data_IF_955393274844
#
_entry.id   IF_955393274844
#
_cell.length_a   1.000
_cell.length_b   1.000
_cell.length_c   1.000
_cell.angle_alpha   90.00
_cell.angle_beta   90.00
_cell.angle_gamma   90.00
#
_symmetry.space_group_name_H-M   'P 1'
#
loop_
_entity.id
_entity.type
_entity.pdbx_description
1 polymer ?
#
# COMPACT_ATOMS: atom_id res chain seq x y z
N UNK A 1 33.62 88.23 35.10
CA UNK A 1 32.56 87.45 34.40
C UNK A 1 32.71 86.85 33.53
N UNK A 2 33.74 85.50 33.55
CA UNK A 2 34.46 84.61 32.38
C UNK A 2 34.30 82.83 33.24
N UNK A 3 33.31 82.98 33.95
CA UNK A 3 33.60 81.52 34.51
C UNK A 3 32.10 80.94 33.95
N UNK A 4 30.81 81.56 33.78
CA UNK A 4 29.22 81.46 33.44
C UNK A 4 29.24 80.72 31.89
N UNK A 5 30.19 81.27 31.05
CA UNK A 5 30.00 81.14 29.69
C UNK A 5 30.69 79.76 29.45
N UNK A 6 31.53 79.12 30.45
CA UNK A 6 32.04 77.76 30.24
C UNK A 6 31.08 76.72 30.15
N UNK A 7 29.77 76.53 31.40
CA UNK A 7 29.12 75.71 32.05
C UNK A 7 27.84 75.53 30.72
N UNK A 8 27.76 76.62 29.97
CA UNK A 8 26.66 76.56 29.38
C UNK A 8 27.55 76.01 27.51
N UNK A 9 28.34 75.82 27.37
CA UNK A 9 29.46 75.71 26.32
C UNK A 9 29.79 73.71 26.54
N UNK A 10 28.96 73.24 28.03
CA UNK A 10 29.81 72.09 27.85
C UNK A 10 28.03 70.72 27.92
N UNK A 11 26.69 71.91 27.77
CA UNK A 11 25.90 70.87 27.73
C UNK A 11 25.39 70.44 26.42
N UNK A 12 25.97 70.38 25.45
CA UNK A 12 25.75 70.28 24.29
C UNK A 12 26.14 68.45 23.74
N UNK A 13 27.46 68.38 24.98
CA UNK A 13 28.09 67.26 24.95
C UNK A 13 28.08 66.18 25.57
N UNK A 14 27.08 66.08 26.49
CA UNK A 14 26.02 65.27 27.00
C UNK A 14 25.23 64.57 26.38
N UNK A 15 24.47 65.07 25.42
CA UNK A 15 23.64 64.60 24.45
C UNK A 15 24.24 63.76 23.17
N UNK A 16 24.64 63.69 22.96
CA UNK A 16 25.62 62.84 22.49
C UNK A 16 26.08 61.22 22.38
N UNK A 17 24.82 61.13 23.31
CA UNK A 17 25.25 59.22 23.68
C UNK A 17 24.07 58.79 23.80
N UNK A 18 23.24 58.82 23.21
CA UNK A 18 21.94 57.80 22.94
C UNK A 18 21.87 57.49 21.78
N UNK A 19 22.73 56.22 21.20
CA UNK A 19 22.00 55.43 20.39
C UNK A 19 20.67 54.95 20.96
N UNK A 20 19.52 55.39 20.32
CA UNK A 20 18.25 54.81 20.65
C UNK A 20 18.45 53.34 19.90
N UNK A 21 18.65 52.41 21.18
CA UNK A 21 18.52 51.18 20.93
C UNK A 21 16.59 51.22 20.37
N UNK A 22 16.49 51.83 18.92
CA UNK A 22 15.42 51.49 18.24
C UNK A 22 14.91 49.60 18.35
N UNK A 23 14.21 49.25 19.16
CA UNK A 23 13.82 47.47 19.81
C UNK A 23 14.62 47.05 18.40
N UNK A 24 15.69 46.45 19.04
CA UNK A 24 16.23 45.43 17.49
C UNK A 24 15.08 44.12 17.99
N UNK A 25 14.32 44.17 16.55
CA UNK A 25 13.56 43.72 16.70
C UNK A 25 13.88 41.99 16.38
N UNK A 26 13.29 41.60 17.20
CA UNK A 26 13.48 40.25 18.23
C UNK A 26 13.24 39.25 16.58
N UNK A 27 14.47 38.85 15.72
CA UNK A 27 14.27 38.11 14.64
C UNK A 27 13.72 36.79 14.87
N UNK A 28 12.55 36.96 14.75
CA UNK A 28 11.48 35.54 14.88
C UNK A 28 11.60 34.73 13.78
N UNK A 29 13.42 33.36 14.12
CA UNK A 29 13.56 32.43 13.27
C UNK A 29 12.87 31.64 12.91
N UNK A 30 11.93 31.11 13.31
CA UNK A 30 10.64 30.11 13.31
C UNK A 30 9.95 30.63 12.36
N UNK A 31 9.56 32.19 12.35
CA UNK A 31 8.87 32.28 11.03
C UNK A 31 9.31 32.72 9.82
N UNK A 32 11.04 33.31 9.83
CA UNK A 32 11.65 33.54 8.85
C UNK A 32 12.10 32.06 8.15
N UNK A 33 12.35 31.08 8.61
CA UNK A 33 13.01 29.62 8.26
C UNK A 33 11.95 28.43 9.13
N UNK A 34 10.49 28.64 8.80
CA UNK A 34 9.81 27.72 9.11
C UNK A 34 10.27 26.42 8.39
N UNK A 35 10.98 25.55 9.63
CA UNK A 35 11.29 24.06 9.56
C UNK A 35 9.63 23.48 8.70
N UNK A 36 9.89 23.10 6.95
CA UNK A 36 9.74 22.23 6.85
C UNK A 36 10.07 20.98 7.30
N UNK A 37 9.24 20.09 7.75
CA UNK A 37 9.73 18.58 8.25
C UNK A 37 10.41 18.08 6.48
N UNK A 38 11.75 17.47 7.20
CA UNK A 38 12.32 16.81 5.96
C UNK A 38 11.86 15.94 5.44
N UNK A 39 11.23 15.78 3.94
CA UNK A 39 10.72 14.90 3.86
C UNK A 39 11.62 13.64 3.37
N UNK A 40 11.41 12.83 4.69
CA UNK A 40 11.97 11.53 3.90
C UNK A 40 11.78 10.74 2.47
N UNK A 41 12.90 10.03 2.28
CA UNK A 41 12.55 9.05 0.91
C UNK A 41 11.95 7.96 1.42
N UNK A 42 11.53 7.56 0.28
CA UNK A 42 10.71 6.33 0.43
C UNK A 42 11.65 5.46 0.66
N UNK A 43 11.55 4.24 1.81
CA UNK A 43 12.01 2.75 2.02
C UNK A 43 11.39 1.95 1.27
N UNK A 44 12.09 1.01 0.34
CA UNK A 44 12.03 0.18 -0.49
C UNK A 44 11.96 -1.28 0.18
N UNK A 45 11.08 -2.12 0.07
CA UNK A 45 11.90 -3.03 1.47
C UNK A 45 11.69 -4.01 0.42
N UNK A 46 13.11 -4.05 -0.75
CA UNK A 46 12.66 -4.89 -1.62
C UNK A 46 13.07 -6.02 -1.98
N UNK A 47 13.96 -5.89 -0.82
CA UNK A 47 14.64 -7.57 -0.16
C UNK A 47 13.13 -8.11 0.84
N UNK A 48 12.73 -8.11 0.72
CA UNK A 48 11.37 -9.03 1.78
C UNK A 48 11.10 -10.10 0.89
N UNK A 49 11.85 -11.48 1.20
CA UNK A 49 11.35 -12.80 0.91
C UNK A 49 10.48 -13.37 0.74
N UNK A 50 9.63 -13.35 -0.40
CA UNK A 50 7.57 -13.67 -0.05
C UNK A 50 7.68 -14.97 0.71
N UNK A 51 7.39 -15.99 1.79
CA UNK A 51 7.10 -16.89 2.23
C UNK A 51 6.21 -17.75 1.69
N UNK A 52 6.27 -19.21 1.08
CA UNK A 52 5.29 -20.08 0.62
C UNK A 52 4.10 -20.26 1.51
N UNK A 53 3.06 -20.62 1.09
CA UNK A 53 2.07 -20.69 1.53
C UNK A 53 1.55 -22.48 0.67
N UNK A 54 0.64 -23.40 1.63
CA UNK A 54 -0.50 -24.22 0.95
C UNK A 54 -1.37 -23.60 -0.10
N UNK A 55 -1.39 -23.89 -0.84
CA UNK A 55 -2.65 -23.79 -1.87
C UNK A 55 -4.02 -24.63 -1.80
N UNK A 56 -3.70 -25.47 -1.14
CA UNK A 56 -4.69 -26.46 -0.94
C UNK A 56 -5.23 -26.17 0.27
N UNK A 57 -4.81 -25.25 1.23
CA UNK A 57 -5.38 -25.03 2.30
C UNK A 57 -6.83 -24.96 2.42
N UNK A 58 -7.57 -25.48 3.12
CA UNK A 58 -9.23 -25.25 3.39
C UNK A 58 -9.55 -23.94 4.49
N UNK A 59 -10.90 -23.78 4.29
CA UNK A 59 -11.23 -22.52 4.73
C UNK A 59 -11.27 -22.59 6.45
N UNK A 60 -11.28 -24.04 6.82
CA UNK A 60 -11.94 -24.34 8.01
C UNK A 60 -10.29 -24.56 8.93
N UNK A 61 -9.43 -25.02 8.02
CA UNK A 61 -7.67 -25.00 8.41
C UNK A 61 -7.11 -23.63 8.40
N UNK A 62 -7.58 -22.65 8.18
CA UNK A 62 -6.94 -21.56 8.24
C UNK A 62 -6.72 -20.79 9.54
N UNK A 63 -5.29 -20.68 9.81
CA UNK A 63 -4.61 -19.81 10.74
C UNK A 63 -4.08 -18.26 10.43
N UNK A 64 -4.44 -17.49 11.24
CA UNK A 64 -3.54 -15.48 10.63
C UNK A 64 -2.76 -15.94 10.93
N UNK A 65 -1.75 -16.21 9.77
CA UNK A 65 -0.03 -15.74 10.09
C UNK A 65 0.52 -14.13 10.27
N UNK A 66 -0.05 -13.44 10.54
CA UNK A 66 0.47 -12.01 10.70
C UNK A 66 1.05 -12.49 12.15
N UNK A 67 1.90 -11.26 12.48
CA UNK A 67 2.20 -10.94 14.00
C UNK A 67 1.86 -9.46 14.48
N UNK A 68 1.52 -9.32 15.57
CA UNK A 68 1.45 -8.19 16.42
C UNK A 68 2.67 -7.30 16.45
N UNK A 69 2.32 -5.65 15.84
CA UNK A 69 3.31 -4.50 15.86
C UNK A 69 2.39 -4.18 16.64
N UNK A 70 3.67 -3.36 17.83
CA UNK A 70 3.08 -2.69 19.02
C UNK A 70 4.00 -1.55 19.07
N UNK A 71 4.83 -1.13 18.01
CA UNK A 71 6.25 -0.52 18.32
C UNK A 71 5.88 0.73 17.00
N UNK A 72 5.46 1.62 17.08
CA UNK A 72 5.42 2.51 16.17
C UNK A 72 4.56 1.72 14.58
N UNK A 73 3.50 1.17 15.25
CA UNK A 73 3.18 0.74 13.63
C UNK A 73 2.87 1.72 12.03
N UNK A 74 3.27 1.16 11.36
CA UNK A 74 2.61 1.81 9.31
C UNK A 74 1.36 1.44 9.76
N UNK A 75 0.58 2.43 8.86
CA UNK A 75 -0.87 1.90 8.00
C UNK A 75 -0.54 1.91 6.86
N UNK A 76 -1.36 0.42 6.27
CA UNK A 76 -1.07 0.11 4.76
C UNK A 76 -2.56 0.37 4.18
N UNK A 77 -2.42 1.08 2.71
CA UNK A 77 -3.51 0.81 1.98
C UNK A 77 -2.64 -0.47 0.97
N UNK A 78 -3.78 -1.57 1.41
CA UNK A 78 -3.29 -2.33 0.76
C UNK A 78 -4.21 -2.85 -0.54
N UNK A 79 -3.60 -2.94 -1.79
CA UNK A 79 -4.48 -3.27 -3.50
C UNK A 79 -4.10 -4.53 -3.75
N UNK A 80 -4.88 -5.15 -3.96
CA UNK A 80 -5.79 -6.71 -4.66
C UNK A 80 -5.99 -6.29 -6.26
N UNK A 81 -5.70 -6.73 -7.16
CA UNK A 81 -5.86 -6.78 -8.40
C UNK A 81 -6.35 -7.65 -9.27
N UNK A 82 -6.94 -8.17 -9.66
CA UNK A 82 -6.95 -9.34 -10.58
C UNK A 82 -8.14 -9.27 -11.99
N UNK A 83 -7.49 -11.03 -12.57
CA UNK A 83 -9.01 -10.20 -13.64
C UNK A 83 -8.62 -12.47 -14.08
N UNK A 84 -9.33 -12.95 -14.55
CA UNK A 84 -9.64 -13.93 -15.49
C UNK A 84 -10.03 -13.86 -17.26
N UNK A 85 -9.57 -14.39 -17.80
CA UNK A 85 -10.11 -14.37 -19.19
C UNK A 85 -10.33 -15.90 -19.52
N UNK A 86 -11.15 -16.27 -20.58
CA UNK A 86 -11.59 -17.21 -21.62
C UNK A 86 -11.99 -16.79 -22.43
N UNK A 87 -11.38 -17.25 -23.74
CA UNK A 87 -11.63 -16.87 -24.98
C UNK A 87 -12.08 -18.37 -25.77
N UNK A 88 -12.51 -17.80 -27.03
CA UNK A 88 -13.62 -18.98 -27.68
C UNK A 88 -12.03 -19.45 -28.85
N UNK A 89 -12.42 -20.18 -30.14
CA UNK A 89 -11.77 -20.41 -30.92
C UNK A 89 -11.13 -19.25 -32.20
N UNK A 90 -12.15 -18.02 -31.42
CA UNK A 90 -11.48 -17.33 -32.72
C UNK A 90 -10.64 -15.97 -32.24
N UNK A 91 -10.81 -16.02 -30.74
CA UNK A 91 -10.15 -15.43 -29.63
C UNK A 91 -10.68 -14.40 -29.16
N UNK A 92 -12.07 -14.59 -28.97
CA UNK A 92 -13.40 -13.20 -28.36
C UNK A 92 -13.58 -14.08 -27.16
N UNK A 93 -13.63 -13.14 -25.72
CA UNK A 93 -14.17 -13.41 -24.83
C UNK A 93 -15.27 -14.16 -24.80
N UNK A 94 -15.18 -15.42 -24.45
CA UNK A 94 -16.79 -16.40 -24.04
C UNK A 94 -17.70 -15.41 -22.99
N UNK A 95 -18.91 -15.39 -23.81
CA UNK A 95 -20.34 -14.63 -22.64
C UNK A 95 -20.21 -15.60 -21.20
N UNK A 96 -20.56 -17.18 -21.66
CA UNK A 96 -20.50 -17.89 -20.57
C UNK A 96 -19.43 -18.54 -19.90
N UNK A 97 -18.45 -18.32 -19.11
CA UNK A 97 -17.15 -19.01 -18.97
C UNK A 97 -17.52 -20.28 -18.23
N UNK A 98 -16.60 -21.03 -18.83
CA UNK A 98 -16.63 -22.43 -17.69
C UNK A 98 -15.41 -22.18 -16.86
N UNK A 99 -14.33 -21.60 -16.47
CA UNK A 99 -13.08 -21.41 -16.09
C UNK A 99 -13.70 -21.25 -14.45
N UNK A 100 -12.95 -21.95 -13.25
CA UNK A 100 -13.18 -22.16 -12.00
C UNK A 100 -11.82 -21.77 -11.30
N UNK A 101 -11.13 -20.62 -11.70
CA UNK A 101 -10.07 -19.66 -11.13
C UNK A 101 -10.83 -19.26 -9.70
N UNK A 102 -10.00 -19.51 -8.49
CA UNK A 102 -9.84 -18.85 -6.91
C UNK A 102 -9.12 -18.10 -6.76
N UNK A 103 -8.84 -17.20 -6.25
CA UNK A 103 -8.20 -15.99 -5.92
C UNK A 103 -8.43 -15.94 -4.11
N UNK A 104 -7.38 -16.51 -2.90
CA UNK A 104 -7.45 -16.38 -1.99
C UNK A 104 -6.88 -15.35 -1.63
N UNK A 105 -7.01 -14.50 -0.22
CA UNK A 105 -6.71 -13.05 -0.11
C UNK A 105 -7.21 -13.34 1.78
N UNK A 106 -6.42 -12.54 2.10
CA UNK A 106 -6.49 -12.32 3.77
C UNK A 106 -7.22 -10.87 3.85
N UNK A 107 -8.23 -10.49 4.53
CA UNK A 107 -9.33 -9.27 4.48
C UNK A 107 -8.43 -8.49 5.82
N UNK A 108 -9.49 -7.33 6.24
CA UNK A 108 -8.59 -6.66 7.38
C UNK A 108 -9.77 -7.35 8.45
N UNK A 109 -10.65 -7.87 8.81
CA UNK A 109 -11.33 -8.42 9.80
C UNK A 109 -10.01 -9.98 10.17
N UNK A 110 -8.91 -9.78 9.33
CA UNK A 110 -8.05 -11.23 9.80
C UNK A 110 -8.86 -12.70 9.46
N UNK A 111 -9.84 -12.91 8.36
CA UNK A 111 -10.41 -13.48 7.25
C UNK A 111 -9.73 -14.22 6.15
N UNK A 112 -9.39 -15.40 5.94
CA UNK A 112 -9.18 -15.90 4.79
C UNK A 112 -10.65 -15.89 3.81
N UNK A 113 -10.40 -14.80 2.79
CA UNK A 113 -11.69 -15.00 1.95
C UNK A 113 -11.30 -15.26 0.47
N UNK A 114 -11.96 -15.60 -0.43
CA UNK A 114 -12.27 -16.05 -1.47
C UNK A 114 -12.79 -15.30 -2.64
N UNK A 115 -12.20 -14.98 -3.92
CA UNK A 115 -12.57 -14.45 -5.23
C UNK A 115 -12.20 -15.29 -6.25
N UNK A 116 -13.85 -15.39 -6.99
CA UNK A 116 -14.36 -16.63 -7.97
C UNK A 116 -14.58 -15.97 -8.96
N UNK A 117 -14.29 -17.20 -9.63
CA UNK A 117 -14.84 -16.45 -11.75
C UNK A 117 -16.94 -16.57 -11.88
N UNK A 118 -17.04 -17.87 -11.13
CA UNK A 118 -18.70 -17.78 -11.06
C UNK A 118 -18.88 -18.42 -9.59
N UNK A 119 -19.46 -17.63 -8.94
CA UNK A 119 -20.33 -17.87 -7.64
C UNK A 119 -21.56 -19.07 -8.11
N UNK A 120 -21.81 -20.49 -7.18
CA UNK A 120 -22.65 -21.10 -7.35
C UNK A 120 -23.48 -21.08 -6.19
N UNK A 121 -23.07 -20.75 -5.28
CA UNK A 121 -23.85 -20.39 -4.10
C UNK A 121 -23.39 -18.98 -3.02
N UNK A 122 -23.17 -18.67 -3.53
CA UNK A 122 -23.37 -16.86 -2.50
C UNK A 122 -23.86 -15.94 -3.65
N UNK A 123 -24.82 -15.08 -3.46
CA UNK A 123 -25.44 -14.33 -4.26
C UNK A 123 -24.77 -12.29 -4.23
N UNK A 124 -23.96 -12.88 -2.85
CA UNK A 124 -23.17 -11.59 -2.88
C UNK A 124 -22.45 -11.09 -3.91
N UNK A 125 -22.17 -10.46 -4.71
CA UNK A 125 -21.41 -10.29 -6.05
C UNK A 125 -20.30 -9.37 -5.60
N UNK A 126 -19.88 -9.33 -4.42
CA UNK A 126 -18.82 -8.60 -3.81
C UNK A 126 -17.41 -9.09 -3.89
N UNK A 127 -17.20 -10.46 -4.35
CA UNK A 127 -16.04 -11.64 -4.31
C UNK A 127 -16.33 -12.43 -5.62
N UNK A 128 -16.68 -11.80 -7.05
CA UNK A 128 -16.86 -12.48 -8.00
C UNK A 128 -16.33 -11.70 -9.08
N UNK A 129 -15.18 -12.36 -10.06
CA UNK A 129 -14.61 -11.79 -10.88
C UNK A 129 -15.71 -11.90 -12.32
N UNK A 130 -15.71 -11.23 -13.26
CA UNK A 130 -16.37 -10.91 -14.61
C UNK A 130 -15.55 -11.38 -15.89
N UNK A 131 -15.56 -12.04 -16.80
CA UNK A 131 -14.79 -12.51 -17.84
C UNK A 131 -14.08 -11.37 -18.65
N UNK A 132 -12.82 -11.18 -18.62
CA UNK A 132 -12.29 -9.78 -18.95
C UNK A 132 -11.97 -8.62 -18.61
N UNK A 133 -12.85 -8.55 -17.32
CA UNK A 133 -12.68 -7.27 -16.90
C UNK A 133 -12.04 -7.98 -15.42
N UNK A 134 -11.26 -6.08 -14.67
CA UNK A 134 -10.19 -6.11 -14.05
C UNK A 134 -11.17 -6.10 -12.26
N UNK A 135 -10.94 -6.67 -11.95
CA UNK A 135 -11.44 -6.71 -10.59
C UNK A 135 -10.20 -6.40 -9.16
N UNK A 136 -10.78 -4.73 -8.48
CA UNK A 136 -9.91 -4.55 -7.64
C UNK A 136 -10.31 -4.22 -6.62
N UNK A 137 -9.63 -4.43 -5.59
CA UNK A 137 -10.55 -4.41 -4.17
C UNK A 137 -9.00 -3.26 -3.09
N UNK A 138 -9.16 -2.41 -2.20
CA UNK A 138 -8.80 -1.88 -1.34
C UNK A 138 -8.86 -2.16 -0.05
N UNK A 139 -8.04 -2.56 0.62
CA UNK A 139 -7.93 -2.75 2.25
C UNK A 139 -7.20 -1.45 3.20
N UNK A 140 -7.65 -1.44 4.15
CA UNK A 140 -6.47 -0.80 4.68
C UNK A 140 -6.41 -1.26 6.23
N UNK A 141 -4.77 -1.95 6.63
CA UNK A 141 -4.32 -2.63 7.49
C UNK A 141 -3.01 -2.11 8.16
N UNK A 142 -3.27 -2.70 9.35
CA UNK A 142 -1.49 -2.14 9.76
C UNK A 142 -0.26 -2.95 9.89
N UNK A 143 0.64 -2.43 10.23
CA UNK A 143 2.20 -3.46 10.31
C UNK A 143 1.96 -4.96 11.15
N UNK A 144 2.55 -5.60 10.55
CA UNK A 144 2.55 -7.02 11.23
C UNK A 144 1.25 -7.56 10.46
N UNK A 145 0.70 -6.80 9.38
CA UNK A 145 -0.56 -8.03 8.49
C UNK A 145 0.36 -8.08 7.02
N UNK A 146 0.08 -10.07 7.29
CA UNK A 146 0.34 -10.93 5.99
C UNK A 146 -0.33 -10.62 4.82
N UNK A 147 0.02 -9.61 3.87
CA UNK A 147 0.06 -9.95 2.40
C UNK A 147 -0.31 -10.50 1.98
N UNK A 148 -1.09 -11.54 1.73
CA UNK A 148 -1.17 -13.36 1.21
C UNK A 148 -1.57 -12.70 -0.16
N UNK A 149 -1.43 -14.16 -0.88
CA UNK A 149 -2.01 -13.62 -2.53
C UNK A 149 -1.89 -15.63 -2.58
N UNK A 150 -3.00 -16.18 -2.76
CA UNK A 150 -2.84 -17.40 -3.50
C UNK A 150 -4.30 -17.60 -4.45
N UNK A 151 -3.64 -17.91 -5.48
CA UNK A 151 -4.38 -18.35 -6.74
C UNK A 151 -4.26 -19.71 -7.31
N UNK A 152 -5.61 -20.69 -7.23
CA UNK A 152 -5.83 -21.59 -7.96
C UNK A 152 -7.29 -22.21 -8.45
N UNK A 153 -7.07 -23.20 -9.13
CA UNK A 153 -8.51 -23.34 -9.59
C UNK A 153 -8.16 -24.53 -11.20
N UNK A 154 -9.12 -24.95 -11.85
CA UNK A 154 -8.50 -25.16 -13.21
C UNK A 154 -9.85 -24.20 -14.35
N UNK A 155 -9.24 -24.07 -15.82
CA UNK A 155 -9.53 -23.59 -16.78
C UNK A 155 -9.85 -24.17 -17.78
N UNK A 156 -10.77 -24.30 -19.09
CA UNK A 156 -10.41 -24.83 -20.16
C UNK A 156 -9.76 -24.49 -21.15
N UNK A 157 -9.02 -24.95 -22.35
CA UNK A 157 -8.33 -24.16 -22.97
C UNK A 157 -8.58 -22.79 -23.67
N UNK A 158 -7.50 -21.63 -23.83
CA UNK A 158 -7.37 -20.58 -24.15
C UNK A 158 -7.99 -19.27 -22.95
N UNK A 159 -8.00 -20.07 -21.73
CA UNK A 159 -8.29 -19.38 -20.23
C UNK A 159 -7.07 -18.99 -19.69
N UNK A 160 -7.09 -17.99 -18.59
CA UNK A 160 -6.01 -18.10 -17.60
C UNK A 160 -6.70 -16.59 -16.57
N UNK A 161 -5.78 -16.54 -15.75
CA UNK A 161 -5.88 -15.65 -14.38
C UNK A 161 -4.50 -14.94 -14.39
N UNK A 162 -5.33 -13.78 -13.60
CA UNK A 162 -3.71 -12.36 -13.23
C UNK A 162 -3.96 -11.90 -12.00
N UNK A 163 -3.27 -12.33 -11.23
CA UNK A 163 -3.42 -11.47 -9.87
C UNK A 163 -2.47 -11.15 -9.39
N UNK A 164 -2.68 -9.97 -8.78
CA UNK A 164 -1.30 -9.27 -7.73
C UNK A 164 -2.30 -8.21 -6.24
N UNK A 165 -0.86 -8.36 -5.45
CA UNK A 165 -1.41 -7.50 -4.43
C UNK A 165 -0.13 -6.88 -4.02
N UNK A 166 -0.44 -5.64 -3.33
CA UNK A 166 0.73 -4.99 -3.16
C UNK A 166 -0.13 -3.64 -1.93
N UNK A 167 1.08 -3.63 -1.09
CA UNK A 167 0.91 -2.12 0.14
C UNK A 167 2.13 -1.28 -0.52
N UNK A 168 1.47 0.01 0.28
CA UNK A 168 1.53 0.85 0.16
C UNK A 168 1.19 1.58 1.58
N UNK A 169 2.51 2.06 2.23
CA UNK A 169 1.85 2.92 3.48
C UNK A 169 1.60 4.08 3.88
N UNK A 170 0.78 4.50 3.85
CA UNK A 170 -0.21 6.01 4.09
C UNK A 170 0.83 7.39 4.22
N UNK A 171 1.94 7.20 4.90
CA UNK A 171 3.09 8.52 4.58
C UNK A 171 3.35 7.97 3.40
N UNK A 172 3.41 7.00 2.56
CA UNK A 172 4.07 6.79 1.35
C UNK A 172 5.77 6.70 1.36
N UNK A 173 6.38 6.17 2.67
CA UNK A 173 7.76 6.25 2.47
C UNK A 173 7.96 4.77 3.01
N UNK A 174 7.11 3.94 3.02
CA UNK A 174 7.65 2.20 3.03
C UNK A 174 6.55 2.06 1.56
N UNK A 175 7.38 1.24 0.89
CA UNK A 175 6.93 0.53 -0.13
C UNK A 175 7.18 -0.62 -0.11
N UNK A 176 6.33 -2.03 -0.01
CA UNK A 176 6.68 -3.80 -0.29
C UNK A 176 6.64 -3.87 -1.66
N UNK A 177 7.13 -5.09 -1.84
CA UNK A 177 7.64 -5.75 -2.95
C UNK A 177 5.82 -6.22 -3.35
N UNK A 178 5.70 -6.50 -4.45
CA UNK A 178 4.43 -6.83 -5.05
C UNK A 178 4.15 -8.50 -5.05
N UNK A 179 3.29 -8.97 -4.71
CA UNK A 179 3.02 -10.24 -5.05
C UNK A 179 1.99 -10.33 -6.34
N UNK A 180 2.68 -11.07 -7.00
CA UNK A 180 2.09 -11.32 -8.90
C UNK A 180 2.37 -12.75 -9.01
N UNK A 181 1.09 -12.93 -10.22
CA UNK A 181 1.49 -14.08 -10.77
C UNK A 181 0.47 -13.97 -12.24
N UNK A 182 0.30 -14.56 -13.14
CA UNK A 182 -0.02 -14.73 -14.27
C UNK A 182 0.01 -15.88 -14.81
N UNK A 183 -0.85 -16.80 -14.83
CA UNK A 183 -1.08 -17.79 -15.38
C UNK A 183 -2.06 -18.84 -16.59
N UNK A 184 -1.56 -19.45 -17.62
CA UNK A 184 -2.35 -19.70 -18.21
C UNK A 184 -2.79 -20.91 -18.82
N UNK A 185 -3.67 -21.41 -19.20
CA UNK A 185 -4.79 -23.31 -19.62
C UNK A 185 -4.49 -22.54 -21.41
N UNK A 186 -3.92 -23.68 -21.50
CA UNK A 186 -3.71 -24.50 -22.88
C UNK A 186 -3.96 -25.53 -23.25
N UNK A 187 -4.15 -26.54 -22.68
CA UNK A 187 -4.07 -28.17 -22.25
C UNK A 187 -5.73 -27.84 -22.91
N UNK A 188 -5.94 -29.39 -22.82
CA UNK A 188 -7.09 -30.04 -23.51
C UNK A 188 -8.15 -30.12 -22.52
N UNK A 189 -8.88 -29.55 -22.44
CA UNK A 189 -9.84 -30.53 -21.40
C UNK A 189 -9.97 -29.68 -20.09
N UNK A 190 -11.09 -29.30 -19.19
CA UNK A 190 -10.76 -28.31 -17.81
C UNK A 190 -9.66 -29.20 -16.89
N UNK A 191 -8.25 -28.58 -17.36
CA UNK A 191 -6.73 -28.62 -16.33
C UNK A 191 -7.49 -27.78 -15.46
N UNK A 192 -6.60 -28.52 -13.90
CA UNK A 192 -5.86 -27.66 -13.11
C UNK A 192 -4.82 -26.95 -13.18
N UNK A 193 -4.61 -25.65 -12.88
CA UNK A 193 -3.42 -24.90 -13.19
C UNK A 193 -1.99 -25.86 -12.99
N UNK A 194 -1.30 -25.98 -13.68
CA UNK A 194 -0.26 -26.72 -13.26
C UNK A 194 1.01 -26.31 -11.94
N UNK A 195 0.82 -25.24 -11.82
CA UNK A 195 1.56 -24.39 -10.94
C UNK A 195 0.93 -23.25 -9.87
N UNK A 196 0.16 -24.04 -9.09
CA UNK A 196 -1.06 -23.11 -8.17
C UNK A 196 0.02 -22.08 -7.55
N UNK A 197 -0.58 -20.49 -7.43
CA UNK A 197 0.49 -19.67 -6.84
C UNK A 197 0.15 -19.80 -5.19
N UNK A 198 0.86 -19.47 -4.40
CA UNK A 198 0.82 -19.44 -3.10
C UNK A 198 1.41 -18.50 -1.99
N UNK A 199 2.16 -17.41 -1.87
CA UNK A 199 3.16 -16.39 -1.31
C UNK A 199 2.09 -15.78 -0.33
N UNK A 200 2.80 -14.87 0.71
CA UNK A 200 2.52 -14.12 1.74
C UNK A 200 3.87 -13.36 2.42
N UNK A 201 3.74 -11.87 2.56
CA UNK A 201 4.79 -11.54 3.01
C UNK A 201 4.41 -10.76 4.39
N UNK A 202 4.80 -10.75 5.42
CA UNK A 202 4.16 -9.57 6.55
C UNK A 202 4.49 -8.41 6.72
N UNK A 203 4.18 -7.44 6.69
CA UNK A 203 4.25 -6.41 6.57
C UNK A 203 4.88 -5.57 7.59
N UNK A 204 5.78 -4.63 7.49
CA UNK A 204 6.75 -4.04 8.40
C UNK A 204 5.90 -3.20 9.13
#
# INVERSE_FOLDING_TARGET
>A
MKKIWILLLLAPLLAACGVNDAEQIEEDYEKLFPFKKLEQPPVFYEDMVPQLCDPRLALEAYRYPGVEITENPHKYEVTLECKFWEKDRNGELVNEPTAEYIIKYIDADKQLKEIVCKNKYNKDDKGQMKNGQRFRKRIKVSSGYPMYLCVIGRGPRSSGVSASIKAVSDDKLVITPELKTEQYQNDEGPNELKEPYCNYIILP
#
